data_IF_088765264273
#
_entry.id   IF_088765264273
#
_cell.length_a   1.000
_cell.length_b   1.000
_cell.length_c   1.000
_cell.angle_alpha   90.00
_cell.angle_beta   90.00
_cell.angle_gamma   90.00
#
_symmetry.space_group_name_H-M   'P 1'
#
loop_
_entity.id
_entity.type
_entity.pdbx_description
1 polymer ?
#
# COMPACT_ATOMS: atom_id res chain seq x y z
N UNK A 1 35.79 -32.51 -43.03
CA UNK A 1 35.52 -30.84 -42.76
C UNK A 1 34.21 -30.61 -41.81
N UNK A 2 34.45 -30.56 -41.05
CA UNK A 2 33.18 -30.26 -40.27
C UNK A 2 32.60 -29.30 -39.84
N UNK A 3 31.89 -28.25 -39.76
CA UNK A 3 31.38 -27.06 -40.55
C UNK A 3 30.79 -26.86 -38.99
N UNK A 4 31.09 -26.15 -38.11
CA UNK A 4 30.57 -25.84 -36.96
C UNK A 4 29.33 -24.33 -36.51
N UNK A 5 27.95 -24.88 -37.44
CA UNK A 5 27.05 -23.39 -37.20
C UNK A 5 26.88 -23.29 -36.16
N UNK A 6 27.76 -21.66 -35.65
CA UNK A 6 27.34 -21.41 -34.50
C UNK A 6 25.83 -20.60 -34.27
N UNK A 7 24.85 -20.97 -34.23
CA UNK A 7 23.42 -19.74 -33.77
C UNK A 7 23.57 -19.11 -32.64
N UNK A 8 24.28 -18.00 -32.84
CA UNK A 8 23.65 -16.83 -32.61
C UNK A 8 21.99 -16.55 -31.98
N UNK A 9 21.26 -17.06 -31.10
CA UNK A 9 20.36 -16.52 -30.70
C UNK A 9 19.79 -15.20 -30.20
N UNK A 10 19.56 -14.15 -30.92
CA UNK A 10 19.97 -12.45 -30.18
C UNK A 10 18.81 -12.75 -28.98
N UNK A 11 20.34 -12.51 -27.92
CA UNK A 11 19.45 -11.92 -26.41
C UNK A 11 18.43 -10.17 -26.95
N UNK A 12 17.83 -10.68 -27.17
CA UNK A 12 16.11 -9.71 -26.83
C UNK A 12 16.72 -9.02 -25.07
N UNK A 13 17.63 -8.25 -25.31
CA UNK A 13 17.88 -7.32 -24.22
C UNK A 13 16.70 -5.79 -24.19
N UNK A 14 15.29 -6.48 -24.13
CA UNK A 14 14.20 -5.09 -23.72
C UNK A 14 15.28 -5.03 -22.77
N UNK A 15 15.11 -3.59 -23.35
CA UNK A 15 15.79 -1.87 -21.90
C UNK A 15 14.74 -1.90 -21.65
N UNK A 16 14.08 -1.85 -20.08
CA UNK A 16 13.49 -1.27 -19.25
C UNK A 16 13.10 0.10 -19.51
N UNK A 17 12.17 0.46 -20.01
CA UNK A 17 11.17 1.92 -20.09
C UNK A 17 12.34 2.84 -19.50
N UNK A 18 12.63 4.10 -19.47
CA UNK A 18 14.07 4.70 -18.81
C UNK A 18 13.15 5.41 -18.13
N UNK A 19 11.41 5.78 -18.12
CA UNK A 19 10.95 6.75 -17.03
C UNK A 19 9.65 5.41 -16.07
N UNK A 20 9.71 6.14 -14.98
CA UNK A 20 8.74 5.86 -14.00
C UNK A 20 7.43 6.74 -13.75
N UNK A 21 6.37 6.54 -13.69
CA UNK A 21 5.31 7.38 -13.56
C UNK A 21 5.00 7.22 -11.89
N UNK A 22 6.03 6.67 -11.08
CA UNK A 22 6.23 6.99 -9.86
C UNK A 22 7.23 8.04 -9.13
N UNK A 23 6.75 8.75 -8.58
CA UNK A 23 7.59 9.97 -8.14
C UNK A 23 7.08 10.33 -6.63
N UNK A 24 8.09 10.74 -6.07
CA UNK A 24 8.39 11.20 -4.52
C UNK A 24 8.35 12.75 -4.52
N UNK A 25 7.20 13.42 -3.90
CA UNK A 25 7.41 15.03 -3.65
C UNK A 25 8.78 14.99 -2.55
N UNK A 26 9.30 16.37 -2.68
CA UNK A 26 10.57 16.65 -1.82
C UNK A 26 10.41 16.32 -0.08
N UNK A 27 8.93 16.44 0.26
CA UNK A 27 8.89 16.14 1.65
C UNK A 27 9.17 15.46 2.61
N UNK A 28 9.23 13.84 1.08
CA UNK A 28 9.12 12.49 1.26
C UNK A 28 10.55 12.46 1.63
N UNK A 29 10.63 12.12 2.98
CA UNK A 29 12.14 12.06 3.49
C UNK A 29 12.70 10.82 2.82
N UNK A 30 14.10 11.02 2.94
CA UNK A 30 14.92 9.13 2.83
C UNK A 30 14.39 8.32 3.33
N UNK A 31 14.84 8.71 4.58
CA UNK A 31 14.27 7.39 5.42
C UNK A 31 12.75 7.04 5.12
N UNK A 32 11.89 7.83 4.86
CA UNK A 32 10.73 6.94 4.44
C UNK A 32 10.15 6.47 3.22
N UNK A 33 11.01 7.00 1.95
CA UNK A 33 11.49 6.23 0.82
C UNK A 33 11.92 4.79 1.34
N UNK A 34 13.09 5.11 1.95
CA UNK A 34 13.47 3.54 2.25
C UNK A 34 12.90 2.59 2.90
N UNK A 35 11.70 3.12 3.85
CA UNK A 35 10.46 2.47 4.57
C UNK A 35 9.68 1.83 3.76
N UNK A 36 9.80 2.63 2.63
CA UNK A 36 8.09 2.30 1.68
C UNK A 36 8.79 1.01 0.65
N UNK A 37 10.30 1.29 0.55
CA UNK A 37 10.72 0.49 -0.96
C UNK A 37 10.93 -0.96 -0.08
N UNK A 38 11.82 -0.54 1.25
CA UNK A 38 11.72 -2.27 2.18
C UNK A 38 10.35 -3.02 1.85
N UNK A 39 9.11 -2.39 2.35
CA UNK A 39 7.57 -2.67 2.24
C UNK A 39 7.49 -3.36 1.01
N UNK A 40 7.48 -2.72 -0.58
CA UNK A 40 7.41 -3.08 -1.23
C UNK A 40 8.42 -4.09 -1.93
N UNK A 41 9.39 -4.07 -1.45
CA UNK A 41 10.45 -5.39 -2.36
C UNK A 41 10.18 -6.82 -1.09
N UNK A 42 9.85 -6.33 0.06
CA UNK A 42 8.88 -7.85 0.75
C UNK A 42 7.70 -7.80 0.35
N UNK A 43 6.94 -7.90 -0.26
CA UNK A 43 5.76 -7.98 -0.68
C UNK A 43 5.92 -8.42 -2.31
N UNK A 44 6.66 -7.60 -3.04
CA UNK A 44 6.52 -8.04 -4.53
C UNK A 44 7.80 -9.06 -4.49
N UNK A 45 8.73 -9.30 -3.79
CA UNK A 45 9.62 -10.32 -4.01
C UNK A 45 10.93 -9.42 -4.90
N UNK A 46 11.12 -8.18 -5.47
CA UNK A 46 12.06 -7.72 -6.07
C UNK A 46 12.99 -7.43 -5.01
N UNK A 47 14.20 -7.66 -5.44
CA UNK A 47 15.27 -7.14 -4.28
C UNK A 47 15.88 -5.85 -4.84
N UNK A 48 15.80 -5.83 -5.77
CA UNK A 48 16.59 -3.91 -5.98
C UNK A 48 15.32 -2.68 -6.19
N UNK A 49 13.89 -2.96 -6.04
CA UNK A 49 12.82 -2.10 -5.80
C UNK A 49 13.73 -1.10 -4.85
N UNK A 50 13.37 0.59 -5.47
CA UNK A 50 13.82 1.39 -4.50
C UNK A 50 13.46 2.87 -5.63
N UNK A 51 13.39 3.88 -4.59
CA UNK A 51 13.47 5.33 -5.18
C UNK A 51 14.90 5.57 -5.75
N UNK A 52 14.75 5.86 -6.70
CA UNK A 52 16.39 6.82 -7.10
C UNK A 52 16.21 7.98 -6.73
N UNK A 53 17.44 9.17 -7.15
CA UNK A 53 17.76 9.90 -6.33
C UNK A 53 17.00 11.00 -6.27
N UNK A 54 16.31 10.77 -7.78
CA UNK A 54 15.39 11.82 -8.10
C UNK A 54 13.99 11.59 -7.73
N UNK A 55 13.64 10.30 -6.67
CA UNK A 55 12.53 9.97 -6.13
C UNK A 55 11.91 9.39 -7.12
N UNK A 56 11.62 9.03 -8.05
CA UNK A 56 11.13 7.64 -9.17
C UNK A 56 11.71 6.48 -8.70
N UNK A 57 10.48 5.79 -8.46
CA UNK A 57 10.44 4.01 -8.33
C UNK A 57 11.12 3.46 -9.07
N UNK A 58 11.92 2.49 -8.83
CA UNK A 58 12.44 1.65 -9.89
C UNK A 58 12.56 -0.22 -9.50
N UNK A 59 12.08 -0.54 -10.63
CA UNK A 59 12.25 -1.98 -10.34
C UNK A 59 13.46 -2.48 -9.86
N UNK A 60 14.09 -2.85 -10.65
CA UNK A 60 15.60 -3.04 -10.93
C UNK A 60 15.21 -3.92 -11.98
N UNK A 61 16.29 -4.97 -12.40
CA UNK A 61 17.07 -6.03 -13.46
C UNK A 61 16.18 -7.14 -12.45
N UNK A 62 16.98 -7.57 -11.41
CA UNK A 62 16.84 -8.48 -10.38
C UNK A 62 15.48 -9.69 -10.26
N UNK A 63 15.77 -10.55 -11.04
CA UNK A 63 14.42 -11.91 -10.77
C UNK A 63 13.74 -11.90 -9.87
N UNK A 64 12.64 -11.62 -8.88
CA UNK A 64 11.85 -11.57 -7.76
C UNK A 64 12.07 -13.20 -6.92
N UNK A 65 12.72 -13.27 -5.98
CA UNK A 65 12.02 -13.81 -4.62
C UNK A 65 10.99 -13.85 -4.11
N UNK A 66 10.08 -14.96 -4.00
CA UNK A 66 8.98 -14.99 -3.44
C UNK A 66 7.66 -13.73 -3.36
N UNK A 67 7.18 -13.61 -3.02
CA UNK A 67 6.46 -12.60 -2.88
C UNK A 67 5.02 -12.52 -3.52
N UNK A 68 3.86 -11.59 -3.91
CA UNK A 68 3.03 -11.59 -4.79
C UNK A 68 2.84 -11.03 -6.02
N UNK A 69 2.77 -11.82 -6.95
CA UNK A 69 2.58 -11.98 -8.88
C UNK A 69 1.72 -10.60 -9.13
N UNK A 70 0.61 -10.82 -8.59
CA UNK A 70 -0.08 -9.87 -8.34
C UNK A 70 0.13 -7.95 -8.16
N UNK A 71 0.59 -8.21 -6.62
CA UNK A 71 2.05 -7.00 -6.10
C UNK A 71 2.39 -6.61 -7.10
N UNK A 72 3.69 -7.23 -8.30
CA UNK A 72 4.41 -6.82 -9.05
C UNK A 72 3.49 -6.21 -10.21
N UNK A 73 2.49 -6.73 -10.90
CA UNK A 73 1.45 -6.46 -11.72
C UNK A 73 0.89 -5.33 -11.60
N UNK A 74 0.41 -4.95 -10.53
CA UNK A 74 0.22 -3.32 -9.91
C UNK A 74 0.85 -2.98 -9.94
N UNK A 75 2.36 -2.76 -9.29
CA UNK A 75 3.43 -1.99 -9.08
C UNK A 75 3.83 -1.91 -10.33
N UNK A 76 3.52 -3.01 -11.40
CA UNK A 76 4.38 -2.56 -13.00
C UNK A 76 3.54 -1.59 -13.57
N UNK A 77 2.31 -2.07 -13.45
CA UNK A 77 1.45 -1.01 -14.26
C UNK A 77 1.45 0.26 -13.33
N UNK A 78 1.35 0.78 -12.34
CA UNK A 78 2.07 1.75 -11.89
C UNK A 78 3.12 2.62 -12.26
N UNK A 79 4.30 1.62 -12.11
CA UNK A 79 5.27 2.45 -12.86
C UNK A 79 5.32 2.79 -14.28
N UNK A 80 4.68 1.80 -15.09
CA UNK A 80 5.45 1.92 -16.62
C UNK A 80 3.83 2.54 -17.28
N UNK A 81 2.77 2.41 -16.33
CA UNK A 81 1.08 2.30 -17.06
C UNK A 81 1.17 4.67 -17.61
N UNK A 82 -0.29 4.69 -17.46
CA UNK A 82 -0.59 6.43 -18.08
C UNK A 82 -0.30 6.86 -16.76
N UNK A 83 -0.87 6.91 -15.68
CA UNK A 83 -1.15 7.32 -14.77
C UNK A 83 0.21 8.15 -14.08
N UNK A 84 0.42 9.39 -14.03
CA UNK A 84 1.26 9.93 -13.04
C UNK A 84 1.09 9.68 -11.44
N UNK A 85 1.90 9.35 -10.68
CA UNK A 85 1.56 8.86 -9.49
C UNK A 85 2.52 9.82 -9.26
N UNK A 86 2.27 10.27 -7.57
CA UNK A 86 3.02 11.56 -7.05
C UNK A 86 2.75 11.08 -5.21
N UNK A 87 3.71 10.79 -4.76
CA UNK A 87 3.48 10.11 -3.48
C UNK A 87 4.17 11.45 -2.57
N UNK A 88 3.08 11.97 -1.35
CA UNK A 88 3.55 12.62 -0.84
C UNK A 88 3.36 12.39 1.25
N UNK A 89 4.36 13.10 1.93
CA UNK A 89 4.07 12.63 3.02
C UNK A 89 2.98 13.70 3.57
N UNK A 90 2.49 13.09 4.64
CA UNK A 90 1.36 13.84 5.19
C UNK A 90 1.43 14.10 6.86
N UNK A 91 2.30 13.22 7.23
CA UNK A 91 2.11 12.93 8.67
C UNK A 91 2.41 13.73 9.84
N UNK A 92 2.03 15.26 9.34
CA UNK A 92 1.57 16.10 10.67
C UNK A 92 0.41 16.63 10.23
N UNK A 93 -0.29 16.20 9.16
CA UNK A 93 -1.67 17.00 8.80
C UNK A 93 -2.80 16.00 9.01
N UNK A 94 -3.60 16.38 10.09
CA UNK A 94 -4.45 15.61 11.01
C UNK A 94 -5.80 15.47 9.57
N UNK A 95 -5.69 15.56 8.30
CA UNK A 95 -6.95 15.26 7.90
C UNK A 95 -6.85 14.17 6.75
N UNK A 96 -5.72 13.18 7.16
CA UNK A 96 -5.53 11.85 6.54
C UNK A 96 -5.42 11.17 7.43
N UNK A 97 -6.19 9.86 7.01
CA UNK A 97 -5.77 8.76 7.84
C UNK A 97 -5.16 7.86 7.08
N UNK A 98 -3.96 7.09 7.65
CA UNK A 98 -3.33 6.08 7.04
C UNK A 98 -2.79 6.80 5.53
N UNK A 99 -3.65 6.26 4.40
CA UNK A 99 -3.40 6.86 2.93
C UNK A 99 -4.63 7.46 1.97
N UNK A 100 -4.38 8.37 1.37
CA UNK A 100 -5.74 8.60 0.34
C UNK A 100 -5.01 9.03 -1.05
N UNK A 101 -6.10 8.98 -2.31
CA UNK A 101 -5.72 9.20 -3.13
C UNK A 101 -6.33 10.48 -3.65
N UNK A 102 -5.87 11.38 -4.22
CA UNK A 102 -6.58 12.52 -4.19
C UNK A 102 -5.68 13.02 -5.92
N UNK A 103 -7.28 13.62 -7.36
CA UNK A 103 -6.58 14.28 -8.33
C UNK A 103 -5.50 15.51 -7.65
N UNK A 104 -4.88 15.69 -8.66
CA UNK A 104 -3.49 16.49 -8.73
C UNK A 104 -3.10 16.94 -9.54
N UNK A 105 -1.69 17.70 -9.17
CA UNK A 105 -0.90 18.20 -10.79
C UNK A 105 0.75 17.91 -9.95
N UNK A 106 1.18 18.02 -10.86
CA UNK A 106 2.75 17.44 -11.09
C UNK A 106 3.29 18.68 -11.62
N UNK A 107 4.24 19.28 -11.09
CA UNK A 107 5.09 20.60 -11.54
C UNK A 107 6.57 19.90 -11.44
N UNK A 108 7.05 19.64 -12.77
CA UNK A 108 8.20 19.16 -13.42
C UNK A 108 8.98 20.81 -13.44
N UNK A 109 10.65 20.60 -13.91
CA UNK A 109 11.14 21.97 -13.70
C UNK A 109 10.55 22.44 -15.28
N UNK A 110 9.69 22.17 -16.28
CA UNK A 110 9.33 22.95 -17.07
C UNK A 110 8.11 23.43 -16.57
N UNK A 111 7.35 24.59 -17.32
CA UNK A 111 6.29 25.59 -16.68
C UNK A 111 5.04 25.07 -16.56
N UNK A 112 4.74 23.74 -17.18
CA UNK A 112 3.95 22.82 -17.34
C UNK A 112 3.05 22.23 -16.11
N UNK A 113 1.95 22.72 -15.41
CA UNK A 113 1.35 21.35 -13.92
C UNK A 113 0.84 20.19 -15.44
N UNK A 114 1.61 19.15 -15.13
CA UNK A 114 0.48 17.72 -15.67
C UNK A 114 -0.30 17.08 -14.44
N UNK A 115 -1.43 16.93 -14.94
CA UNK A 115 -2.14 16.01 -14.07
C UNK A 115 -1.97 14.79 -13.52
N UNK A 116 -1.91 14.82 -11.68
CA UNK A 116 -1.50 13.98 -11.12
C UNK A 116 -2.01 13.09 -10.57
N UNK A 117 -2.23 12.11 -10.28
CA UNK A 117 -2.86 11.45 -8.95
C UNK A 117 -1.88 11.46 -7.35
N UNK A 118 -2.66 12.05 -6.64
CA UNK A 118 -1.66 12.20 -5.28
C UNK A 118 -1.35 11.23 -4.52
N UNK A 119 -0.89 10.56 -3.90
CA UNK A 119 -0.90 9.84 -2.78
C UNK A 119 -0.34 10.22 -1.61
N UNK A 120 -1.45 10.68 -0.61
CA UNK A 120 -0.88 11.13 0.78
C UNK A 120 -0.52 9.88 1.79
N UNK A 121 0.05 10.11 2.47
CA UNK A 121 1.17 8.87 3.18
C UNK A 121 0.94 9.45 4.74
N UNK A 122 0.46 9.31 5.76
CA UNK A 122 0.46 9.38 7.04
C UNK A 122 1.50 7.90 7.56
N UNK A 123 2.51 8.70 7.78
CA UNK A 123 3.90 7.43 8.28
C UNK A 123 3.61 7.76 9.26
N UNK A 124 3.10 8.20 10.38
CA UNK A 124 3.05 7.98 12.31
C UNK A 124 1.73 7.45 12.48
N UNK A 125 0.68 7.89 11.38
CA UNK A 125 -0.58 6.73 11.74
C UNK A 125 0.15 5.19 11.59
N UNK A 126 0.46 4.69 10.56
CA UNK A 126 1.21 3.14 10.67
C UNK A 126 1.91 2.72 11.94
N UNK A 127 2.67 4.03 12.58
CA UNK A 127 3.28 3.58 13.88
C UNK A 127 2.28 3.28 14.98
N UNK A 128 1.49 3.70 14.86
CA UNK A 128 0.63 4.13 16.22
C UNK A 128 -0.67 2.76 16.14
N UNK A 129 -0.42 1.86 15.50
CA UNK A 129 -1.33 0.89 15.14
C UNK A 129 -0.14 -0.39 16.30
N UNK A 130 -0.76 -0.86 16.99
CA UNK A 130 -0.52 -2.06 17.53
C UNK A 130 -1.30 -2.93 17.45
N UNK A 131 -1.25 -4.52 17.79
CA UNK A 131 -1.63 -5.79 17.72
C UNK A 131 -1.05 -6.66 17.19
N UNK A 132 -1.58 -8.20 16.89
CA UNK A 132 -1.06 -8.72 16.32
C UNK A 132 0.16 -8.97 15.52
N UNK A 133 1.01 -9.53 15.96
CA UNK A 133 2.55 -9.73 14.86
C UNK A 133 2.00 -9.78 13.40
N UNK A 134 1.21 -10.73 12.72
CA UNK A 134 0.99 -11.40 11.95
C UNK A 134 -0.06 -10.20 11.29
N UNK A 135 -0.75 -9.78 11.74
CA UNK A 135 -1.77 -8.44 11.33
C UNK A 135 -1.42 -7.72 11.11
N UNK A 136 -0.34 -7.29 12.36
CA UNK A 136 0.94 -5.93 11.78
C UNK A 136 1.35 -5.94 10.16
N UNK A 137 2.33 -7.04 10.43
CA UNK A 137 2.52 -7.71 8.77
C UNK A 137 1.81 -7.45 7.00
N UNK A 138 0.21 -7.81 7.99
CA UNK A 138 -0.66 -7.58 6.74
C UNK A 138 -1.32 -6.11 6.91
N UNK A 139 -0.90 -5.44 7.66
CA UNK A 139 -1.42 -3.72 7.63
C UNK A 139 -0.53 -3.20 8.23
N UNK A 140 0.62 -2.34 7.22
CA UNK A 140 1.30 -1.74 6.77
C UNK A 140 1.68 -0.79 5.85
N UNK A 141 2.30 0.56 6.10
CA UNK A 141 2.44 1.45 4.74
C UNK A 141 2.63 0.96 3.39
N UNK A 142 3.32 -0.36 3.38
CA UNK A 142 3.71 -1.04 2.18
C UNK A 142 1.98 -0.88 1.12
N UNK A 143 1.28 -1.91 2.29
CA UNK A 143 -0.39 -1.98 1.95
C UNK A 143 -1.12 -1.33 1.63
N UNK A 144 -0.71 -0.58 2.65
CA UNK A 144 -1.65 1.00 2.17
C UNK A 144 -1.40 1.72 0.91
N UNK A 145 -0.21 1.95 0.50
CA UNK A 145 0.07 2.18 -0.94
C UNK A 145 0.08 1.32 -2.30
N UNK A 146 -0.29 -0.02 -1.84
CA UNK A 146 -0.78 -0.71 -2.97
C UNK A 146 -2.20 -0.69 -3.12
N UNK A 147 -2.98 -0.32 -1.66
CA UNK A 147 -4.44 -0.05 -1.76
C UNK A 147 -4.73 1.15 -2.61
N UNK A 148 -4.04 2.36 -2.79
CA UNK A 148 -3.97 3.25 -3.29
C UNK A 148 -4.09 3.49 -4.93
N UNK A 149 -2.70 2.42 -4.96
CA UNK A 149 -2.52 2.09 -6.65
C UNK A 149 -3.49 1.22 -7.43
N UNK A 150 -3.98 0.56 -6.70
CA UNK A 150 -5.03 -0.08 -7.04
C UNK A 150 -6.23 0.48 -7.44
N UNK A 151 -6.83 1.68 -6.94
CA UNK A 151 -7.50 2.56 -7.40
C UNK A 151 -7.44 3.16 -8.18
N UNK A 152 -6.04 3.60 -8.71
CA UNK A 152 -5.41 4.23 -9.55
C UNK A 152 -5.40 3.28 -10.70
N UNK A 153 -5.12 2.56 -11.02
CA UNK A 153 -4.81 1.20 -11.80
C UNK A 153 -5.35 0.71 -12.45
N UNK A 154 -6.59 0.17 -11.62
CA UNK A 154 -7.83 -0.31 -11.89
C UNK A 154 -9.01 -0.07 -11.56
N UNK A 155 -8.96 1.50 -11.25
CA UNK A 155 -10.55 1.93 -10.96
C UNK A 155 -11.10 0.97 -9.88
N UNK A 156 -10.68 0.44 -8.65
CA UNK A 156 -11.56 -0.47 -8.04
C UNK A 156 -11.99 0.49 -6.69
N UNK A 157 -13.51 0.35 -6.69
CA UNK A 157 -14.01 1.22 -5.46
C UNK A 157 -13.72 0.35 -4.37
N UNK A 158 -13.72 0.88 -3.29
CA UNK A 158 -13.80 0.80 -2.01
C UNK A 158 -15.06 -0.10 -2.03
N UNK A 159 -15.45 -0.81 -0.62
CA UNK A 159 -16.59 -1.16 0.01
C UNK A 159 -17.36 0.01 0.80
N UNK A 160 -18.68 -0.08 0.16
CA UNK A 160 -19.94 1.02 0.81
C UNK A 160 -20.97 0.51 1.31
N UNK A 161 -20.47 -0.84 1.90
CA UNK A 161 -21.62 -1.35 2.89
C UNK A 161 -20.44 -1.92 3.88
N UNK A 162 -21.22 -2.14 5.20
CA UNK A 162 -20.73 -3.00 6.46
C UNK A 162 -21.14 -4.64 6.47
N UNK A 163 -19.64 -4.82 6.82
CA UNK A 163 -19.27 -6.40 6.29
C UNK A 163 -18.94 -6.58 4.82
N UNK A 164 -18.70 -5.61 4.08
CA UNK A 164 -18.41 -6.12 2.57
C UNK A 164 -16.74 -5.56 2.91
N UNK A 165 -15.80 -6.29 1.42
CA UNK A 165 -13.91 -6.04 1.64
C UNK A 165 -14.05 -4.87 0.78
N UNK A 166 -15.29 -4.69 -0.17
CA UNK A 166 -14.73 -4.17 -1.65
C UNK A 166 -13.87 -4.62 -2.81
N UNK A 167 -14.25 -3.92 -3.77
CA UNK A 167 -13.28 -5.13 -5.29
C UNK A 167 -11.45 -4.43 -4.66
N UNK A 168 -11.41 -3.37 -4.17
CA UNK A 168 -9.63 -2.80 -3.80
C UNK A 168 -9.03 -3.51 -3.17
N UNK A 169 -9.96 -4.28 -1.85
CA UNK A 169 -9.67 -4.47 -0.72
C UNK A 169 -9.73 -6.32 -1.07
N UNK A 170 -10.14 -6.95 -2.00
CA UNK A 170 -10.30 -8.21 -2.45
C UNK A 170 -9.13 -8.48 -3.38
N UNK A 171 -8.53 -7.50 -3.99
CA UNK A 171 -7.37 -7.95 -4.88
C UNK A 171 -6.33 -7.46 -3.47
N UNK A 172 -6.18 -6.63 -2.71
CA UNK A 172 -5.23 -6.10 -1.79
C UNK A 172 -5.07 -7.80 -0.94
N UNK A 173 -6.21 -8.12 -0.57
CA UNK A 173 -6.22 -9.88 0.09
C UNK A 173 -5.89 -10.94 -0.87
N UNK A 174 -5.98 -10.38 -2.05
CA UNK A 174 -5.40 -11.79 -3.05
C UNK A 174 -3.64 -11.82 -3.03
N UNK A 175 -3.35 -10.37 -3.06
CA UNK A 175 -1.94 -10.33 -2.74
C UNK A 175 -0.97 -10.78 -1.34
N UNK A 176 -2.00 -10.34 0.05
CA UNK A 176 -1.76 -11.44 1.20
C UNK A 176 -1.84 -12.78 0.87
N UNK A 177 -2.94 -13.37 0.29
CA UNK A 177 -3.02 -15.04 0.45
C UNK A 177 -1.53 -15.03 -0.61
N UNK A 178 -0.80 -14.45 -1.83
CA UNK A 178 0.10 -15.18 -2.02
C UNK A 178 1.24 -14.45 -1.44
N UNK A 179 1.18 -13.85 -0.57
CA UNK A 179 2.41 -13.34 0.52
C UNK A 179 2.14 -14.39 1.49
N UNK A 180 1.43 -15.25 1.96
CA UNK A 180 1.03 -16.04 3.13
C UNK A 180 0.81 -15.50 4.13
N UNK A 181 -0.03 -14.53 4.39
CA UNK A 181 -0.58 -13.19 5.62
C UNK A 181 -1.80 -13.64 5.08
N UNK A 182 -2.52 -13.00 6.90
CA UNK A 182 -3.91 -13.22 7.00
C UNK A 182 -4.78 -11.68 6.11
N UNK A 183 -5.97 -12.28 5.57
CA UNK A 183 -6.80 -11.53 5.00
C UNK A 183 -7.37 -10.52 5.65
N UNK A 184 -7.58 -9.11 5.19
CA UNK A 184 -8.65 -8.74 6.10
C UNK A 184 -9.94 -8.73 5.88
N UNK A 185 -10.42 -8.86 6.97
CA UNK A 185 -12.18 -9.56 7.07
C UNK A 185 -13.10 -7.96 6.12
N UNK A 186 -13.09 -7.20 6.80
CA UNK A 186 -13.84 -6.16 6.50
C UNK A 186 -13.33 -5.27 6.39
N UNK A 187 -13.81 -3.97 5.42
CA UNK A 187 -13.38 -2.69 4.81
C UNK A 187 -13.11 -1.48 5.69
N UNK A 188 -14.54 -1.73 7.11
CA UNK A 188 -14.48 -0.82 7.90
C UNK A 188 -13.97 -1.57 9.20
N UNK A 189 -13.54 -1.04 10.04
CA UNK A 189 -13.25 -0.94 11.67
C UNK A 189 -14.32 -1.20 12.45
N UNK A 190 -13.87 -1.45 13.20
CA UNK A 190 -15.11 -2.00 14.32
C UNK A 190 -14.37 -0.89 15.38
N UNK A 191 -15.39 -0.09 16.36
CA UNK A 191 -15.51 0.37 17.75
C UNK A 191 -15.13 -0.10 18.70
N UNK A 192 -14.38 -0.63 19.35
CA UNK A 192 -14.45 -1.13 21.17
C UNK A 192 -15.20 -0.09 22.11
N UNK A 193 -16.12 -1.17 22.45
CA UNK A 193 -17.41 -0.48 23.70
C UNK A 193 -16.01 0.58 24.73
N UNK A 194 -16.61 1.57 25.04
CA UNK A 194 -16.17 2.52 25.72
C UNK A 194 -16.15 1.81 27.18
N UNK A 195 -15.08 1.39 27.82
CA UNK A 195 -15.31 1.45 29.53
C UNK A 195 -15.55 2.31 30.18
N UNK A 196 -17.01 2.58 30.74
CA UNK A 196 -17.51 3.49 31.29
C UNK A 196 -16.52 4.56 32.43
N UNK A 197 -15.64 3.88 32.93
CA UNK A 197 -15.15 4.10 34.45
C UNK A 197 -13.53 5.02 34.01
N UNK A 198 -12.87 4.89 32.54
CA UNK A 198 -11.57 5.83 32.46
C UNK A 198 -12.66 7.47 32.24
N UNK A 199 -11.98 8.11 33.34
CA UNK A 199 -11.77 9.67 33.18
C UNK A 199 -11.13 9.97 31.21
N UNK A 200 -10.50 9.28 31.19
CA UNK A 200 -9.70 9.54 29.51
C UNK A 200 -10.80 8.36 28.68
N UNK A 201 -11.43 9.09 28.05
CA UNK A 201 -12.05 8.40 26.74
C UNK A 201 -11.14 7.80 25.76
N UNK A 202 -10.62 6.70 25.75
CA UNK A 202 -9.94 6.48 24.99
C UNK A 202 -10.77 5.41 23.98
N UNK A 203 -10.93 5.95 21.92
CA UNK A 203 -11.50 5.67 21.40
C UNK A 203 -10.87 4.34 20.62
N UNK A 204 -10.46 2.92 20.93
CA UNK A 204 -9.97 2.14 20.28
C UNK A 204 -11.14 1.11 19.43
N UNK A 205 -10.46 1.48 18.44
CA UNK A 205 -11.01 0.65 16.88
C UNK A 205 -10.17 -0.47 16.66
N UNK A 206 -11.02 -1.28 15.93
CA UNK A 206 -9.85 -2.71 15.67
C UNK A 206 -10.65 -3.02 14.03
N UNK A 207 -9.31 -3.58 13.67
CA UNK A 207 -9.80 -4.64 12.42
C UNK A 207 -9.35 -5.94 12.61
N UNK A 208 -10.14 -6.28 11.90
CA UNK A 208 -10.09 -8.27 11.93
C UNK A 208 -8.78 -8.46 10.37
N UNK A 209 -8.43 -9.46 10.94
CA UNK A 209 -7.56 -10.27 9.59
C UNK A 209 -7.44 -12.06 9.83
N UNK A 210 -8.16 -12.44 8.88
CA UNK A 210 -8.03 -14.27 9.03
C UNK A 210 -7.26 -14.70 7.94
N UNK A 211 -6.38 -15.98 8.69
CA UNK A 211 -5.91 -16.96 8.40
C UNK A 211 -6.44 -18.30 8.16
N UNK A 212 -6.68 -18.90 6.68
CA UNK A 212 -6.87 -20.36 6.76
C UNK A 212 -5.73 -20.98 7.20
N UNK A 213 -6.16 -22.41 8.44
CA UNK A 213 -5.18 -22.89 8.74
C UNK A 213 -4.38 -24.36 7.70
N UNK A 214 -3.66 -24.48 7.90
CA UNK A 214 -3.26 -25.72 6.77
C UNK A 214 -3.96 -27.08 6.86
N UNK A 215 -5.04 -27.50 8.22
CA UNK A 215 -5.70 -28.15 8.03
C UNK A 215 -6.97 -27.73 7.34
N UNK A 216 -7.15 -26.49 6.59
CA UNK A 216 -8.22 -26.27 5.85
C UNK A 216 -9.72 -26.33 6.05
N UNK A 217 -9.87 -26.44 7.47
CA UNK A 217 -11.36 -26.09 8.46
C UNK A 217 -11.33 -25.42 9.30
N UNK A 218 -10.28 -24.79 9.68
CA UNK A 218 -10.36 -23.77 10.62
C UNK A 218 -9.87 -22.16 10.13
N UNK A 219 -9.74 -20.93 10.61
CA UNK A 219 -9.28 -20.03 10.19
C UNK A 219 -9.04 -19.31 11.72
N UNK A 220 -7.65 -18.57 11.87
CA UNK A 220 -6.97 -17.98 12.98
C UNK A 220 -7.22 -16.55 12.51
N UNK A 221 -7.64 -15.65 13.28
CA UNK A 221 -8.21 -14.26 13.80
C UNK A 221 -7.18 -13.68 13.89
N UNK A 222 -6.77 -12.66 13.77
CA UNK A 222 -5.63 -11.65 14.59
C UNK A 222 -6.51 -10.10 14.08
N UNK A 223 -5.70 -9.65 14.90
CA UNK A 223 -6.35 -8.40 15.47
C UNK A 223 -5.50 -6.94 14.93
N UNK A 224 -5.86 -6.11 14.41
CA UNK A 224 -5.18 -4.73 14.93
C UNK A 224 -5.75 -3.31 15.27
N UNK A 225 -5.20 -3.03 16.13
CA UNK A 225 -5.96 -1.72 17.09
C UNK A 225 -5.05 -0.55 17.06
N UNK A 226 -5.49 0.40 17.36
CA UNK A 226 -5.67 2.02 17.02
C UNK A 226 -6.42 2.72 18.00
N UNK A 227 -6.33 4.05 18.71
CA UNK A 227 -6.92 5.21 19.02
C UNK A 227 -7.24 6.11 18.07
N UNK A 228 -8.35 6.01 17.69
CA UNK A 228 -9.39 6.50 16.71
C UNK A 228 -8.98 8.49 16.83
N UNK A 229 -8.36 8.92 18.31
CA UNK A 229 -8.02 9.88 18.65
C UNK A 229 -6.85 10.45 18.54
N UNK A 230 -5.71 9.57 18.00
CA UNK A 230 -4.90 9.53 17.94
C UNK A 230 -4.47 9.34 15.82
N UNK A 231 -5.34 8.54 15.68
CA UNK A 231 -4.93 8.08 14.41
C UNK A 231 -6.50 8.51 13.33
N UNK A 232 -6.14 9.01 12.06
CA UNK A 232 -7.05 9.39 11.22
C UNK A 232 -7.79 10.69 11.08
N UNK A 233 -7.61 11.28 10.33
CA UNK A 233 -8.31 12.45 9.60
C UNK A 233 -9.58 12.75 10.39
N UNK A 234 -9.86 13.95 9.94
CA UNK A 234 -10.89 14.66 10.44
C UNK A 234 -12.20 14.49 9.99
N UNK A 235 -12.39 13.55 8.97
CA UNK A 235 -13.42 13.25 8.20
C UNK A 235 -13.61 11.72 9.26
N UNK A 236 -12.71 11.13 9.60
CA UNK A 236 -12.82 10.05 9.96
C UNK A 236 -13.37 10.31 11.67
N UNK A 237 -12.93 11.31 12.30
CA UNK A 237 -13.35 11.62 13.60
C UNK A 237 -14.72 11.87 13.79
N UNK A 238 -15.31 12.62 12.27
CA UNK A 238 -17.06 13.26 11.90
C UNK A 238 -17.55 12.01 11.79
N UNK A 239 -17.14 10.74 11.10
CA UNK A 239 -17.27 9.79 10.92
C UNK A 239 -18.16 8.98 12.30
N UNK A 240 -17.26 8.90 13.37
CA UNK A 240 -16.83 8.47 14.80
C UNK A 240 -18.35 9.22 15.67
N UNK A 241 -17.93 10.84 15.55
CA UNK A 241 -19.12 11.46 15.98
C UNK A 241 -20.51 11.26 15.58
N UNK A 242 -20.70 10.97 14.44
CA UNK A 242 -22.27 10.56 13.87
C UNK A 242 -22.63 9.22 14.58
N UNK A 243 -22.05 8.43 14.21
CA UNK A 243 -22.50 6.87 15.59
C UNK A 243 -22.32 7.24 17.30
N UNK A 244 -22.89 7.93 17.80
CA UNK A 244 -23.29 8.73 18.58
C UNK A 244 -24.63 9.13 18.92
#
# INVERSE_FOLDING_TARGET
LLVAILLLLPINLSAEPTHSNVVCREDLTEAHRDQLANKLRRITGWPELKFDRSGFLRRGNAEPVGGSQTARDLVTKAIYGSHLIVLEDVSKQAEVAFCRVLPGKWRHHSSSNLPAHVVQIDFTDFEKVLGDERALDAFNVGWGLLHEFDHIVNDSPDAISLGETGECEAHINQMRRECELPERVNYFYTLLPLSVDTAFATRLVRLAFDQELPSGNKKKRYWVLWDANLVGGLDVQKQIASLR
#
